data_IF_302541580137
#
_entry.id   IF_302541580137
#
_cell.length_a   1.000
_cell.length_b   1.000
_cell.length_c   1.000
_cell.angle_alpha   90.00
_cell.angle_beta   90.00
_cell.angle_gamma   90.00
#
_symmetry.space_group_name_H-M   'P 1'
#
loop_
_entity.id
_entity.type
_entity.pdbx_description
1 polymer ?
#
# COMPACT_ATOMS: atom_id res chain seq x y z
N UNK A 1 -16.13 14.68 -15.31
CA UNK A 1 -15.09 13.79 -16.58
C UNK A 1 -15.00 12.22 -15.07
N UNK A 2 -15.44 11.14 -15.26
CA UNK A 2 -15.01 9.85 -15.01
C UNK A 2 -13.78 9.65 -15.91
N UNK A 3 -12.65 9.80 -15.28
CA UNK A 3 -11.78 9.00 -16.05
C UNK A 3 -11.20 8.01 -15.81
N UNK A 4 -11.22 7.48 -17.19
CA UNK A 4 -10.70 5.88 -16.90
C UNK A 4 -9.42 5.35 -16.47
N UNK A 5 -9.27 4.59 -15.27
CA UNK A 5 -7.61 4.50 -14.49
C UNK A 5 -6.94 4.07 -15.86
N UNK A 6 -5.83 5.22 -15.84
CA UNK A 6 -4.51 4.79 -16.40
C UNK A 6 -4.15 3.51 -16.66
N UNK A 7 -3.53 2.81 -17.10
CA UNK A 7 -3.14 1.61 -17.32
C UNK A 7 -2.20 1.33 -16.39
N UNK A 8 -0.89 2.48 -16.55
CA UNK A 8 0.06 2.49 -15.58
C UNK A 8 -0.29 2.67 -14.12
N UNK A 9 -1.18 3.52 -13.58
CA UNK A 9 -1.65 3.69 -12.42
C UNK A 9 -2.01 2.05 -11.68
N UNK A 10 -2.95 1.45 -13.05
CA UNK A 10 -3.73 0.69 -12.39
C UNK A 10 -2.48 -0.31 -12.19
N UNK A 11 -1.38 -0.85 -12.41
CA UNK A 11 0.06 -1.33 -12.38
C UNK A 11 0.66 -0.75 -11.21
N UNK A 12 1.16 0.47 -11.04
CA UNK A 12 1.73 0.80 -10.11
C UNK A 12 1.16 0.73 -8.76
N UNK A 13 -0.15 0.26 -8.50
CA UNK A 13 -0.92 -0.20 -7.18
C UNK A 13 -0.95 -1.17 -6.97
N UNK A 14 -0.61 -2.65 -7.64
CA UNK A 14 -0.19 -3.74 -7.57
C UNK A 14 1.34 -3.80 -6.91
N UNK A 15 2.42 -2.79 -7.07
CA UNK A 15 3.34 -2.97 -6.24
C UNK A 15 3.64 -2.55 -4.48
N UNK A 16 2.44 -1.30 -4.68
CA UNK A 16 2.08 -0.94 -3.35
C UNK A 16 0.96 -1.97 -2.26
N UNK A 17 0.40 -3.11 -3.33
CA UNK A 17 0.14 -4.26 -1.65
C UNK A 17 1.21 -4.92 -1.82
N UNK A 18 2.21 -5.17 -3.07
CA UNK A 18 3.15 -6.11 -2.82
C UNK A 18 4.02 -5.61 -1.55
N UNK A 19 4.86 -4.44 -1.61
CA UNK A 19 4.89 -3.83 -0.53
C UNK A 19 4.57 -3.89 0.74
N UNK A 20 3.21 -4.07 1.14
CA UNK A 20 1.97 -3.79 2.12
C UNK A 20 2.65 -5.61 2.75
N UNK A 21 2.35 -6.75 2.49
CA UNK A 21 2.73 -7.83 2.32
C UNK A 21 4.12 -7.79 2.15
N UNK A 22 5.19 -7.82 1.79
CA UNK A 22 6.26 -8.40 2.51
C UNK A 22 6.64 -7.82 3.29
N UNK A 23 6.42 -6.40 3.64
CA UNK A 23 6.60 -5.66 5.12
C UNK A 23 6.12 -6.88 6.49
N UNK A 24 4.62 -6.74 5.98
CA UNK A 24 3.90 -7.69 6.99
C UNK A 24 4.31 -9.10 7.06
N UNK A 25 4.63 -9.62 6.23
CA UNK A 25 5.04 -11.18 6.40
C UNK A 25 6.34 -11.35 7.18
N UNK A 26 7.30 -10.43 7.22
CA UNK A 26 7.98 -10.40 8.47
C UNK A 26 7.89 -10.97 9.43
N UNK A 27 6.85 -10.15 10.03
CA UNK A 27 6.12 -10.41 11.58
C UNK A 27 5.06 -11.42 11.55
N UNK A 28 4.75 -12.27 10.99
CA UNK A 28 3.94 -13.23 10.47
C UNK A 28 4.00 -14.30 11.89
N UNK A 29 3.27 -14.66 12.17
CA UNK A 29 3.25 -16.20 13.10
C UNK A 29 3.85 -15.65 14.79
N UNK A 30 4.27 -14.20 14.80
CA UNK A 30 4.83 -14.04 16.02
C UNK A 30 3.91 -13.06 17.25
N UNK A 31 2.75 -13.39 16.80
CA UNK A 31 1.74 -12.75 17.69
C UNK A 31 1.60 -11.35 18.34
N UNK A 32 2.40 -10.74 17.30
CA UNK A 32 2.19 -9.10 17.61
C UNK A 32 1.72 -8.18 16.75
N UNK A 33 -0.24 -8.27 16.02
CA UNK A 33 -0.78 -7.55 15.10
C UNK A 33 -0.36 -6.60 15.22
N UNK A 34 -0.04 -5.49 16.27
CA UNK A 34 -0.43 -3.90 15.73
C UNK A 34 1.43 -3.74 15.15
N UNK A 35 2.40 -4.35 15.40
CA UNK A 35 4.03 -4.23 15.12
C UNK A 35 3.77 -4.84 13.52
N UNK A 36 2.85 -5.98 13.20
CA UNK A 36 3.04 -6.53 11.56
C UNK A 36 1.72 -5.43 10.86
N UNK A 37 0.78 -4.69 11.65
CA UNK A 37 -0.20 -4.02 10.88
C UNK A 37 0.49 -2.24 10.85
N UNK A 38 1.19 -1.92 11.24
CA UNK A 38 2.42 -0.69 10.97
C UNK A 38 3.09 -1.11 9.97
N UNK A 39 3.60 -2.16 10.48
CA UNK A 39 5.12 -2.43 9.07
C UNK A 39 3.81 -2.39 7.57
N UNK A 40 2.76 -2.83 7.79
CA UNK A 40 2.16 -3.04 6.09
C UNK A 40 1.61 -1.32 6.30
N UNK A 41 1.39 -0.70 7.13
CA UNK A 41 0.40 0.76 6.73
C UNK A 41 1.98 1.29 6.47
N UNK A 42 3.07 1.73 6.81
CA UNK A 42 4.45 2.43 6.80
C UNK A 42 4.64 1.53 5.23
N UNK A 43 4.86 0.85 4.85
CA UNK A 43 5.39 0.36 3.57
C UNK A 43 4.13 0.69 2.35
N UNK A 44 3.00 0.58 2.74
CA UNK A 44 1.87 1.45 1.71
C UNK A 44 1.84 2.67 1.86
N UNK A 45 2.36 3.58 2.40
CA UNK A 45 2.39 4.87 2.89
C UNK A 45 3.31 5.48 2.06
N UNK A 46 4.48 4.83 2.05
CA UNK A 46 5.69 4.89 1.25
C UNK A 46 5.81 4.75 -0.08
N UNK A 47 5.16 3.35 -0.57
CA UNK A 47 4.75 3.13 -1.96
C UNK A 47 3.49 4.24 -2.64
N UNK A 48 2.65 4.39 -2.31
CA UNK A 48 1.64 5.42 -2.58
C UNK A 48 2.13 6.99 -2.45
N UNK A 49 2.98 6.98 -1.48
CA UNK A 49 3.38 8.71 -2.09
C UNK A 49 4.68 8.56 -2.97
N UNK A 50 5.37 7.70 -3.46
CA UNK A 50 5.88 7.73 -4.81
C UNK A 50 4.90 7.40 -5.79
N UNK A 51 3.95 7.69 -5.99
CA UNK A 51 2.82 7.75 -7.46
C UNK A 51 3.02 8.88 -7.56
N UNK A 52 2.67 9.08 -8.94
CA UNK A 52 2.11 10.50 -9.50
C UNK A 52 0.60 10.60 -9.76
N UNK A 53 0.05 10.72 -8.38
CA UNK A 53 -1.27 11.01 -8.12
C UNK A 53 -1.65 12.68 -7.30
N UNK A 54 -2.76 12.92 -7.31
CA UNK A 54 -3.34 13.35 -6.16
C UNK A 54 -4.78 12.60 -5.51
N UNK A 55 -4.20 11.90 -4.56
CA UNK A 55 -5.03 10.90 -4.16
C UNK A 55 -5.52 11.63 -2.56
N UNK A 56 -7.12 10.81 -2.38
CA UNK A 56 -7.41 10.82 -0.60
C UNK A 56 -7.82 10.13 -0.19
N UNK A 57 -6.97 9.69 0.81
CA UNK A 57 -7.19 8.54 1.71
C UNK A 57 -8.88 9.02 2.37
N UNK A 58 -9.94 8.35 1.94
CA UNK A 58 -11.25 7.80 2.24
C UNK A 58 -11.73 6.83 3.36
N UNK A 59 -10.68 5.71 3.26
CA UNK A 59 -11.03 4.67 4.33
C UNK A 59 -9.32 4.54 4.42
N UNK A 60 -9.50 3.89 5.83
CA UNK A 60 -7.93 3.81 5.99
C UNK A 60 -7.88 2.63 7.72
#
# INVERSE_FOLDING_TARGET
MVGTLDRNLALEVVRVTEAAALASSRLMGRGDEKAADQAAVDAMRQSLNGLAIEGTVVIG
#
